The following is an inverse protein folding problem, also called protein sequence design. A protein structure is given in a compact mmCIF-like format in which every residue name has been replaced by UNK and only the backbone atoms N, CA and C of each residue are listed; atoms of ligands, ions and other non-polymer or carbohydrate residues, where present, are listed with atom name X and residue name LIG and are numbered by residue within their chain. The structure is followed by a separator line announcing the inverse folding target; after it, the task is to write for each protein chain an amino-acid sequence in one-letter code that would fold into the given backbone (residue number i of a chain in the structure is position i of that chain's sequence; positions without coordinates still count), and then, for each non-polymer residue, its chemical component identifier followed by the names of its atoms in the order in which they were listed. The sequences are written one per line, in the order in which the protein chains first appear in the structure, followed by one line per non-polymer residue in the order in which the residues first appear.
data_IF_759995758327
#
_entry.id   IF_759995758327
#
_cell.length_a   1.000
_cell.length_b   1.000
_cell.length_c   1.000
_cell.angle_alpha   90.00
_cell.angle_beta   90.00
_cell.angle_gamma   90.00
#
_symmetry.space_group_name_H-M   'P 1'
#
loop_
_entity.id
_entity.type
_entity.pdbx_description
1 polymer ?
#
# COMPACT_ATOMS: atom_id res chain seq x y z
N UNK A 1 -33.44 -14.28 -9.13
CA UNK A 1 -33.42 -14.58 -7.83
C UNK A 1 -32.38 -16.20 -7.85
N UNK A 2 -30.51 -16.07 -7.34
CA UNK A 2 -30.13 -17.20 -6.85
C UNK A 2 -30.51 -18.37 -6.06
N UNK A 3 -30.44 -19.52 -5.89
CA UNK A 3 -30.53 -20.41 -5.25
C UNK A 3 -30.28 -20.30 -3.88
N UNK A 4 -31.01 -20.56 -3.07
CA UNK A 4 -31.01 -20.02 -1.41
C UNK A 4 -30.10 -21.44 -0.89
N UNK A 5 -29.77 -21.59 0.33
CA UNK A 5 -29.46 -22.82 1.33
C UNK A 5 -31.31 -23.69 1.57
N UNK A 6 -31.99 -22.90 1.48
CA UNK A 6 -33.79 -23.16 1.97
C UNK A 6 -34.17 -23.98 0.61
N UNK A 7 -34.04 -23.89 -0.71
CA UNK A 7 -34.04 -24.14 -1.89
C UNK A 7 -33.64 -25.69 -1.78
N UNK A 8 -32.33 -25.82 -1.22
CA UNK A 8 -31.69 -27.30 -1.29
C UNK A 8 -31.68 -27.71 -0.17
N UNK A 9 -32.25 -27.44 0.86
CA UNK A 9 -32.93 -28.05 2.07
C UNK A 9 -34.33 -28.33 2.02
N UNK A 10 -34.84 -27.84 1.33
CA UNK A 10 -36.65 -28.16 0.98
C UNK A 10 -36.64 -29.17 -0.24
N UNK A 11 -35.78 -29.07 -1.21
CA UNK A 11 -35.89 -30.23 -1.95
C UNK A 11 -35.11 -31.35 -1.64
N UNK A 12 -33.90 -31.63 -0.79
CA UNK A 12 -33.77 -32.40 0.31
C UNK A 12 -34.61 -33.07 0.79
N UNK A 13 -35.45 -32.80 1.46
CA UNK A 13 -36.04 -32.79 3.01
C UNK A 13 -35.07 -32.92 3.98
N UNK A 14 -33.81 -31.57 4.02
CA UNK A 14 -32.99 -31.53 5.03
C UNK A 14 -33.13 -30.20 6.09
N UNK A 15 -32.29 -30.45 6.84
CA UNK A 15 -32.47 -29.19 7.80
C UNK A 15 -31.14 -28.28 7.14
N UNK A 16 -31.76 -26.67 7.23
CA UNK A 16 -30.59 -25.87 6.64
C UNK A 16 -29.16 -25.86 7.22
N UNK A 17 -29.16 -26.59 8.74
CA UNK A 17 -27.89 -26.56 9.32
C UNK A 17 -27.10 -28.30 8.87
N UNK A 18 -27.84 -28.85 8.16
CA UNK A 18 -26.93 -30.34 7.80
C UNK A 18 -26.79 -29.60 6.16
N UNK A 19 -27.35 -28.62 5.61
CA UNK A 19 -26.76 -28.41 3.84
C UNK A 19 -25.66 -27.73 4.30
N UNK A 20 -25.78 -26.72 5.23
CA UNK A 20 -24.54 -25.62 5.77
C UNK A 20 -23.50 -26.51 6.19
N UNK A 21 -23.69 -27.08 6.98
CA UNK A 21 -22.55 -28.36 7.25
C UNK A 21 -21.67 -28.80 6.05
N UNK A 22 -22.52 -29.60 5.17
CA UNK A 22 -21.96 -30.31 3.91
C UNK A 22 -21.38 -29.12 3.04
N UNK A 23 -21.96 -28.20 2.83
CA UNK A 23 -21.41 -26.86 1.67
C UNK A 23 -20.03 -26.48 2.36
N UNK A 24 -20.47 -26.14 4.32
CA UNK A 24 -18.47 -25.97 4.38
C UNK A 24 -17.84 -26.86 4.71
N UNK A 25 -17.48 -27.83 4.26
CA UNK A 25 -16.52 -29.18 4.53
C UNK A 25 -16.54 -29.65 5.80
N UNK A 26 -17.47 -29.77 6.70
CA UNK A 26 -17.98 -29.87 7.80
C UNK A 26 -18.71 -31.63 8.04
N UNK A 27 -19.13 -32.01 7.04
CA UNK A 27 -20.11 -33.20 7.10
C UNK A 27 -19.59 -34.30 7.70
N UNK A 28 -17.90 -34.41 7.68
CA UNK A 28 -17.65 -35.78 8.44
C UNK A 28 -17.68 -35.63 9.84
N UNK A 29 -17.01 -34.02 9.96
CA UNK A 29 -17.11 -33.62 11.41
C UNK A 29 -18.53 -33.93 12.32
N UNK A 30 -19.51 -34.01 11.51
CA UNK A 30 -21.15 -33.95 11.69
C UNK A 30 -21.40 -34.58 12.05
N UNK A 31 -20.89 -36.10 11.51
CA UNK A 31 -21.50 -37.27 11.35
C UNK A 31 -22.28 -37.71 10.29
N UNK A 32 -22.41 -36.62 8.63
CA UNK A 32 -23.47 -37.15 8.45
C UNK A 32 -22.75 -37.82 7.07
N UNK A 33 -23.74 -38.93 6.61
CA UNK A 33 -23.18 -40.15 5.70
C UNK A 33 -22.76 -39.31 4.27
N UNK A 34 -21.73 -39.91 3.96
CA UNK A 34 -20.93 -39.55 2.51
C UNK A 34 -22.32 -39.88 1.72
N UNK A 35 -23.43 -40.59 1.33
CA UNK A 35 -24.36 -40.19 0.25
C UNK A 35 -25.47 -39.04 0.90
N UNK A 36 -25.53 -38.67 1.86
CA UNK A 36 -26.00 -37.45 1.81
C UNK A 36 -25.43 -36.19 1.63
N UNK A 37 -24.04 -36.09 1.77
CA UNK A 37 -23.35 -35.11 1.25
C UNK A 37 -23.10 -35.34 -0.34
N UNK A 38 -23.03 -35.91 -0.91
CA UNK A 38 -22.82 -36.59 -2.25
C UNK A 38 -24.41 -35.76 -2.63
N UNK A 39 -25.56 -35.93 -2.24
CA UNK A 39 -26.48 -35.55 -2.59
C UNK A 39 -26.83 -34.01 -2.65
N UNK A 40 -26.66 -33.46 -1.54
CA UNK A 40 -26.65 -31.98 -1.20
C UNK A 40 -25.49 -31.45 -2.24
N UNK A 41 -23.92 -31.96 -2.14
CA UNK A 41 -23.35 -31.18 -3.43
C UNK A 41 -24.23 -31.56 -4.83
N UNK A 42 -24.72 -32.59 -4.97
CA UNK A 42 -25.20 -32.48 -6.86
C UNK A 42 -26.14 -31.67 -6.42
N UNK A 43 -27.14 -31.36 -5.78
CA UNK A 43 -28.34 -30.44 -5.85
C UNK A 43 -27.57 -29.08 -5.93
N UNK A 44 -26.81 -28.75 -5.19
CA UNK A 44 -26.00 -27.51 -4.95
C UNK A 44 -25.79 -27.06 -6.12
N UNK A 45 -24.78 -27.72 -6.79
CA UNK A 45 -24.35 -27.57 -8.44
C UNK A 45 -25.58 -28.15 -9.23
N UNK A 46 -26.57 -28.30 -8.82
CA UNK A 46 -28.05 -28.77 -10.60
C UNK A 46 -28.59 -27.25 -10.13
N UNK A 47 -29.00 -26.48 -9.04
CA UNK A 47 -29.10 -25.28 -8.63
C UNK A 47 -28.52 -24.26 -9.19
N UNK A 48 -27.06 -24.31 -9.64
CA UNK A 48 -26.19 -23.17 -9.65
C UNK A 48 -25.91 -22.21 -8.08
N UNK A 49 -25.88 -23.13 -6.77
CA UNK A 49 -25.98 -22.34 -5.96
C UNK A 49 -24.74 -21.83 -5.65
N UNK A 50 -24.77 -20.59 -5.35
CA UNK A 50 -23.56 -19.99 -4.95
C UNK A 50 -23.68 -19.10 -3.15
N UNK A 51 -22.32 -19.85 -2.46
CA UNK A 51 -22.65 -19.49 -0.94
C UNK A 51 -22.65 -18.26 -0.76
N UNK A 52 -23.76 -17.66 -0.28
CA UNK A 52 -24.25 -15.83 0.32
C UNK A 52 -22.51 -15.61 1.45
N UNK A 53 -21.51 -15.04 0.59
CA UNK A 53 -20.45 -14.49 1.56
C UNK A 53 -21.07 -13.93 2.76
N UNK A 54 -21.96 -12.96 2.64
CA UNK A 54 -22.52 -11.99 3.27
C UNK A 54 -22.85 -12.67 4.60
N UNK A 55 -23.89 -13.59 4.18
CA UNK A 55 -24.94 -14.32 5.31
C UNK A 55 -23.73 -14.91 6.01
N UNK A 56 -22.80 -15.30 5.71
CA UNK A 56 -21.90 -16.19 6.18
C UNK A 56 -21.09 -15.40 6.81
N UNK A 57 -20.62 -14.42 6.72
CA UNK A 57 -19.59 -13.42 7.34
C UNK A 57 -20.76 -13.11 9.00
N UNK A 58 -21.58 -12.20 8.75
CA UNK A 58 -22.56 -12.10 9.67
C UNK A 58 -22.78 -12.90 10.57
N UNK A 59 -22.42 -14.60 10.35
CA UNK A 59 -23.22 -15.39 11.51
C UNK A 59 -21.50 -16.07 12.02
N UNK A 60 -20.46 -15.65 10.92
CA UNK A 60 -19.04 -15.94 11.51
C UNK A 60 -18.48 -14.94 12.11
N UNK A 61 -18.65 -13.74 11.84
CA UNK A 61 -18.14 -12.45 12.32
C UNK A 61 -17.08 -12.24 11.58
N UNK A 62 -16.78 -13.06 10.56
CA UNK A 62 -15.14 -13.23 9.92
C UNK A 62 -15.74 -13.49 8.52
N UNK A 63 -15.27 -11.79 7.70
CA UNK A 63 -15.68 -11.70 6.29
C UNK A 63 -14.81 -12.35 5.49
N UNK A 64 -13.22 -12.48 6.07
CA UNK A 64 -12.55 -13.19 4.70
C UNK A 64 -11.82 -11.79 3.83
N UNK A 65 -12.16 -10.91 4.28
CA UNK A 65 -11.66 -9.96 3.52
C UNK A 65 -10.84 -8.66 4.43
N UNK A 66 -9.49 -8.04 3.75
CA UNK A 66 -8.60 -7.59 4.43
C UNK A 66 -8.60 -6.03 3.67
N UNK A 67 -8.65 -4.95 3.87
CA UNK A 67 -8.78 -3.88 3.57
C UNK A 67 -7.41 -3.69 3.21
N UNK A 68 -6.86 -2.72 1.65
CA UNK A 68 -5.41 -2.05 1.37
C UNK A 68 -5.55 -0.74 1.21
N UNK A 69 -5.29 0.30 1.95
CA UNK A 69 -5.62 1.49 1.21
C UNK A 69 -3.78 2.07 1.20
N UNK A 70 -3.93 2.35 0.15
CA UNK A 70 -2.71 3.15 -0.36
C UNK A 70 -2.38 4.41 -0.82
N UNK A 71 -1.10 5.18 -1.07
CA UNK A 71 -1.56 6.52 -1.87
C UNK A 71 -1.92 6.39 -2.63
N UNK A 72 -1.62 5.83 -3.76
CA UNK A 72 -2.14 6.38 -5.30
C UNK A 72 -1.61 4.32 -6.02
N UNK A 73 -3.01 4.03 -6.77
CA UNK A 73 -3.08 3.21 -7.18
C UNK A 73 -2.47 2.61 -8.32
N UNK A 74 -2.16 3.99 -9.14
CA UNK A 74 -1.22 4.12 -10.28
C UNK A 74 0.13 4.10 -10.18
N UNK A 75 0.72 4.25 -9.32
CA UNK A 75 2.11 3.73 -8.66
C UNK A 75 2.71 2.82 -8.55
N UNK A 76 3.49 2.72 -9.73
CA UNK A 76 4.62 0.97 -9.92
C UNK A 76 4.53 0.58 -8.56
N UNK A 77 5.18 1.11 -7.37
CA UNK A 77 5.60 0.89 -6.10
C UNK A 77 4.54 0.07 -5.08
N UNK A 78 3.53 1.20 -5.42
CA UNK A 78 2.49 0.83 -4.45
C UNK A 78 1.60 -0.68 -5.05
N UNK A 79 1.64 -1.02 -6.90
CA UNK A 79 0.79 -1.58 -7.11
C UNK A 79 1.50 -3.04 -7.09
N UNK A 80 2.96 -2.99 -6.86
CA UNK A 80 3.77 -4.34 -6.34
C UNK A 80 4.11 -4.59 -5.63
N UNK A 81 3.61 -4.11 -4.47
CA UNK A 81 3.26 -4.38 -2.79
C UNK A 81 1.85 -4.51 -2.81
N UNK A 82 1.23 -4.40 -3.48
CA UNK A 82 -0.82 -5.00 -3.87
C UNK A 82 -0.79 -6.10 -4.02
N UNK A 83 -0.19 -5.95 -5.48
CA UNK A 83 0.21 -7.64 -6.25
C UNK A 83 0.32 -8.65 -5.05
N UNK A 84 1.42 -8.22 -4.56
CA UNK A 84 2.37 -9.35 -3.32
C UNK A 84 1.61 -9.50 -2.10
N UNK A 85 1.30 -8.70 -1.60
CA UNK A 85 -0.04 -8.36 -0.90
C UNK A 85 -1.20 -9.60 -1.21
N UNK A 86 -1.99 -9.46 -2.27
CA UNK A 86 -2.98 -10.02 -2.72
C UNK A 86 -2.70 -11.57 -2.91
N UNK A 87 -1.06 -11.79 -3.34
CA UNK A 87 -0.91 -12.73 -3.54
C UNK A 87 -0.80 -13.77 -2.25
N UNK A 88 -0.27 -13.27 -0.98
CA UNK A 88 -0.32 -13.68 0.27
C UNK A 88 -1.51 -14.14 0.84
N UNK A 89 -2.64 -13.28 0.78
CA UNK A 89 -4.18 -13.18 0.91
C UNK A 89 -4.38 -14.23 0.46
N UNK A 90 -4.34 -14.49 -0.79
CA UNK A 90 -5.08 -15.60 -1.16
C UNK A 90 -4.68 -17.12 -0.68
N UNK A 91 -3.82 -17.11 -0.73
CA UNK A 91 -3.05 -18.69 -0.21
C UNK A 91 -3.60 -18.46 1.26
N UNK A 92 -3.95 -17.66 1.93
CA UNK A 92 -4.16 -17.78 3.65
C UNK A 92 -6.12 -17.54 3.12
N UNK A 93 -6.77 -17.62 2.31
CA UNK A 93 -8.42 -17.41 2.05
C UNK A 93 -8.83 -16.32 2.30
N UNK A 94 -8.22 -15.52 1.72
CA UNK A 94 -8.35 -13.82 2.31
C UNK A 94 -8.52 -13.25 1.02
N UNK A 95 -9.48 -12.20 0.53
CA UNK A 95 -9.63 -11.39 -0.42
C UNK A 95 -8.98 -9.88 -0.16
N UNK A 96 -8.56 -9.55 -1.41
CA UNK A 96 -8.44 -7.96 -1.11
C UNK A 96 -9.06 -6.88 -1.53
N UNK A 97 -9.97 -5.55 -0.94
CA UNK A 97 -9.89 -4.50 -0.77
C UNK A 97 -9.18 -3.59 -1.12
N UNK A 98 -8.74 -2.92 -2.30
CA UNK A 98 -7.71 -2.14 -2.59
C UNK A 98 -8.50 -0.62 -3.04
N UNK A 99 -7.67 0.33 -2.50
CA UNK A 99 -8.41 1.44 -2.58
C UNK A 99 -7.28 2.64 -1.90
N UNK A 100 -7.47 3.82 -3.47
CA UNK A 100 -6.24 4.88 -2.93
C UNK A 100 -6.92 6.08 -2.72
N UNK A 101 -5.54 6.60 -1.44
CA UNK A 101 -6.13 7.72 -0.25
C UNK A 101 -5.70 8.96 -1.25
N UNK A 102 -4.83 8.89 -2.18
CA UNK A 102 -4.18 10.11 -2.72
C UNK A 102 -2.80 10.85 -1.92
N UNK A 103 -2.69 10.51 -1.06
CA UNK A 103 -2.33 11.12 0.11
C UNK A 103 -2.50 11.99 0.78
N UNK A 104 -4.02 11.85 0.72
CA UNK A 104 -5.05 13.50 1.25
C UNK A 104 -5.83 12.19 2.75
N UNK A 105 -5.79 12.97 3.74
CA UNK A 105 -5.90 12.83 5.39
C UNK A 105 -7.91 12.43 5.07
N UNK A 106 -8.64 13.13 4.16
CA UNK A 106 -10.05 13.00 4.12
C UNK A 106 -10.24 11.85 3.65
N UNK A 107 -9.85 11.57 2.34
CA UNK A 107 -10.16 10.48 1.63
C UNK A 107 -9.78 9.60 2.76
N UNK A 108 -8.55 9.25 3.35
CA UNK A 108 -7.51 8.34 3.78
C UNK A 108 -8.84 7.69 4.95
N UNK A 109 -9.47 9.07 5.89
CA UNK A 109 -10.33 8.69 6.85
C UNK A 109 -11.59 8.43 6.01
N UNK A 110 -12.55 8.48 5.27
CA UNK A 110 -13.54 8.09 4.60
C UNK A 110 -13.44 6.98 4.25
N UNK A 111 -12.26 6.42 3.81
CA UNK A 111 -11.88 4.64 3.41
C UNK A 111 -11.79 4.15 4.29
N UNK A 112 -11.07 4.60 5.50
CA UNK A 112 -11.33 3.71 6.92
C UNK A 112 -12.67 3.35 7.37
N UNK A 113 -13.52 4.43 7.17
CA UNK A 113 -14.85 4.27 7.73
C UNK A 113 -15.51 3.83 6.54
N UNK A 114 -15.63 3.72 5.04
CA UNK A 114 -15.76 2.21 4.52
C UNK A 114 -15.33 1.01 4.78
N UNK A 115 -14.17 0.63 4.91
CA UNK A 115 -13.81 -0.35 5.03
C UNK A 115 -14.19 -0.82 6.34
N UNK A 116 -14.38 -0.19 7.38
CA UNK A 116 -14.89 -0.51 8.57
C UNK A 116 -16.84 -0.70 8.31
N UNK A 117 -17.43 -0.42 7.85
CA UNK A 117 -18.54 -0.46 7.92
C UNK A 117 -18.79 -1.64 6.57
N UNK A 118 -18.07 -1.98 5.55
CA UNK A 118 -17.75 -3.41 5.45
C UNK A 118 -17.45 -4.92 5.66
N UNK A 119 -17.27 -4.11 7.06
CA UNK A 119 -16.30 -5.36 7.86
C UNK A 119 -15.49 -5.93 7.65
N UNK A 120 -14.09 -5.24 7.03
CA UNK A 120 -13.25 -6.30 6.85
C UNK A 120 -12.46 -6.18 7.92
N UNK A 121 -11.75 -7.70 7.96
CA UNK A 121 -11.17 -8.49 8.72
C UNK A 121 -9.68 -7.62 9.55
N UNK A 122 -9.15 -6.95 8.85
CA UNK A 122 -7.77 -5.91 9.25
C UNK A 122 -7.92 -4.91 8.03
N UNK A 123 -6.96 -3.89 8.45
CA UNK A 123 -6.67 -3.26 7.10
C UNK A 123 -5.11 -2.92 7.64
N UNK A 124 -4.42 -2.97 6.40
CA UNK A 124 -3.05 -2.35 5.39
C UNK A 124 -3.20 -1.42 5.12
N UNK A 125 -2.59 -0.40 5.47
CA UNK A 125 -2.21 1.35 5.74
C UNK A 125 -1.16 1.47 5.38
N UNK A 126 -0.29 2.52 4.22
CA UNK A 126 0.07 3.62 4.20
C UNK A 126 0.12 4.77 4.57
N UNK A 127 -0.07 5.41 5.77
CA UNK A 127 -0.83 6.57 6.36
C UNK A 127 -0.55 7.80 5.24
N UNK A 128 -1.45 8.73 5.00
CA UNK A 128 -1.53 10.11 4.87
C UNK A 128 -1.32 10.72 5.45
N UNK A 129 -1.95 10.79 6.95
CA UNK A 129 -2.17 11.61 8.04
C UNK A 129 -0.81 11.41 9.17
N UNK A 130 0.17 11.83 8.67
CA UNK A 130 1.30 11.88 9.77
C UNK A 130 0.99 11.71 11.50
N UNK A 131 -0.31 12.63 12.08
CA UNK A 131 -0.93 12.51 12.91
C UNK A 131 -1.42 11.01 13.76
N UNK A 132 -1.35 10.03 12.85
CA UNK A 132 -1.77 8.93 13.07
C UNK A 132 -3.61 8.73 13.66
N UNK A 133 -4.16 9.83 13.69
CA UNK A 133 -5.45 9.77 14.89
C UNK A 133 -6.68 8.62 14.70
N UNK A 134 -6.45 8.85 12.98
CA UNK A 134 -7.77 7.73 12.77
C UNK A 134 -7.14 6.38 13.08
N UNK A 135 -5.96 6.27 12.58
CA UNK A 135 -5.60 5.18 12.61
C UNK A 135 -5.18 4.23 14.02
N UNK A 136 -5.01 5.27 14.43
CA UNK A 136 -4.85 5.25 16.10
C UNK A 136 -6.29 4.37 16.92
N UNK A 137 -7.15 5.69 16.61
CA UNK A 137 -8.40 5.17 16.67
C UNK A 137 -9.06 3.75 16.36
N UNK A 138 -8.68 3.46 15.32
CA UNK A 138 -8.85 2.00 14.52
C UNK A 138 -8.25 0.82 15.15
N UNK A 139 -7.29 1.09 15.57
CA UNK A 139 -6.37 0.01 16.51
C UNK A 139 -7.34 -0.40 17.90
N UNK A 140 -7.53 1.06 18.53
CA UNK A 140 -8.58 0.76 19.86
C UNK A 140 -9.52 0.15 19.40
N UNK A 141 -10.18 0.34 18.65
CA UNK A 141 -11.44 -0.59 18.22
C UNK A 141 -11.01 -1.66 18.32
N UNK A 142 -10.28 -2.18 18.42
CA UNK A 142 -9.43 -4.36 18.43
C UNK A 142 -9.88 -4.43 16.22
N UNK A 143 -10.05 -3.69 15.62
CA UNK A 143 -9.31 -3.59 14.35
C UNK A 143 -8.14 -4.60 14.48
N UNK A 144 -7.19 -4.96 13.60
CA UNK A 144 -6.29 -5.35 13.07
C UNK A 144 -5.54 -4.37 12.32
N UNK A 145 -4.41 -3.38 12.70
CA UNK A 145 -4.35 -2.97 11.73
C UNK A 145 -2.41 -3.28 11.56
N UNK A 146 -1.98 -2.98 10.08
CA UNK A 146 -0.84 -3.06 9.91
C UNK A 146 -0.29 -1.48 9.00
N UNK A 147 0.56 -1.34 9.65
CA UNK A 147 1.30 -0.10 8.42
C UNK A 147 1.89 -0.17 7.51
N UNK A 148 2.16 0.06 6.55
CA UNK A 148 3.18 -0.05 5.64
C UNK A 148 4.27 1.22 5.01
N UNK A 149 5.07 1.47 4.53
CA UNK A 149 5.88 2.40 3.90
C UNK A 149 6.24 3.11 4.94
N UNK A 150 4.98 4.13 5.80
CA UNK A 150 5.08 4.90 6.59
C UNK A 150 4.54 4.40 8.26
N UNK A 151 5.50 4.64 8.77
CA UNK A 151 5.45 4.66 10.26
C UNK A 151 4.77 6.01 10.57
N UNK A 152 4.34 5.57 12.04
CA UNK A 152 3.53 6.67 12.77
C UNK A 152 4.09 6.29 14.65
N UNK A 153 4.75 7.70 14.77
CA UNK A 153 5.18 7.46 16.42
C UNK A 153 4.37 7.25 17.08
N UNK A 154 3.65 7.68 17.33
CA UNK A 154 1.77 7.47 18.48
C UNK A 154 1.10 6.59 18.31
N UNK A 155 1.42 4.81 17.59
CA UNK A 155 0.32 3.80 17.90
C UNK A 155 1.02 2.40 18.38
N UNK A 156 0.81 1.69 18.46
CA UNK A 156 0.52 0.45 18.70
C UNK A 156 0.65 -1.01 17.50
N UNK A 157 -0.30 -0.11 16.53
CA UNK A 157 0.01 -0.85 15.18
C UNK A 157 0.49 -1.12 14.79
N UNK A 158 1.49 -2.71 14.38
CA UNK A 158 2.58 -3.38 13.42
C UNK A 158 2.74 -2.57 12.86
N UNK A 159 4.31 -2.46 11.85
CA UNK A 159 4.67 -1.37 11.27
C UNK A 159 5.75 -2.07 10.36
N UNK A 160 5.72 -2.15 8.91
CA UNK A 160 6.47 -2.55 7.82
C UNK A 160 7.23 -0.84 7.19
N UNK A 161 8.34 -1.43 7.45
CA UNK A 161 9.09 0.20 7.13
C UNK A 161 10.10 -0.35 6.27
N UNK A 162 11.19 0.35 5.52
CA UNK A 162 12.20 0.63 5.33
C UNK A 162 13.37 1.30 6.38
N UNK A 163 14.60 1.52 6.11
CA UNK A 163 15.66 2.12 6.51
C UNK A 163 16.27 3.21 5.49
N UNK A 164 14.98 4.29 5.79
CA UNK A 164 15.35 5.43 4.67
C UNK A 164 16.45 6.19 4.72
N UNK A 165 16.55 6.20 6.11
CA UNK A 165 18.07 7.47 6.56
C UNK A 165 19.28 6.84 5.80
N UNK A 166 19.10 5.14 6.31
CA UNK A 166 20.58 4.91 6.43
C UNK A 166 20.95 4.32 4.64
N UNK A 167 19.34 3.96 3.65
CA UNK A 167 19.39 3.54 2.34
C UNK A 167 19.81 5.50 1.56
N UNK A 168 19.20 6.44 2.31
CA UNK A 168 19.56 7.44 1.63
C UNK A 168 20.92 8.00 2.02
N UNK A 169 21.64 7.93 3.22
CA UNK A 169 23.38 8.10 3.63
C UNK A 169 23.84 6.97 2.65
N UNK A 170 23.78 5.67 2.26
CA UNK A 170 24.20 5.04 1.39
C UNK A 170 24.84 5.30 0.08
N UNK A 171 23.45 5.71 -0.79
CA UNK A 171 23.41 6.22 -2.21
C UNK A 171 24.23 7.52 -2.04
N UNK A 172 23.86 8.39 -1.19
CA UNK A 172 24.33 9.90 -1.56
C UNK A 172 26.04 9.60 -1.28
N UNK A 173 26.32 8.81 -0.51
CA UNK A 173 27.57 8.44 0.24
C UNK A 173 28.53 7.94 -1.52
N UNK A 174 27.49 6.78 -2.07
CA UNK A 174 28.49 6.22 -3.43
C UNK A 174 28.50 7.45 -3.98
N UNK A 175 27.49 8.14 -4.33
CA UNK A 175 28.19 9.25 -5.14
C UNK A 175 29.44 10.64 -4.79
N UNK A 176 29.27 10.29 -3.29
CA UNK A 176 30.12 11.48 -2.93
C UNK A 176 31.71 10.44 -3.45
N UNK A 177 32.17 9.01 -3.51
CA UNK A 177 32.74 8.17 -3.41
C UNK A 177 33.58 7.98 -4.78
N UNK A 178 32.29 8.48 -5.68
CA UNK A 178 32.31 8.60 -7.35
C UNK A 178 33.25 9.83 -7.42
N UNK A 179 33.31 10.98 -6.84
CA UNK A 179 33.86 12.37 -7.31
C UNK A 179 33.05 12.94 -7.36
N UNK A 180 31.59 12.84 -7.23
CA UNK A 180 30.48 14.00 -7.09
C UNK A 180 30.55 14.78 -5.82
N UNK A 181 30.59 16.29 -5.97
CA UNK A 181 30.34 17.30 -5.24
C UNK A 181 29.49 18.59 -4.78
N UNK A 182 28.91 18.26 -6.31
CA UNK A 182 27.46 19.67 -6.03
C UNK A 182 26.43 18.16 -6.27
N UNK A 183 25.94 17.59 -5.17
CA UNK A 183 24.86 16.82 -5.54
C UNK A 183 23.81 17.32 -5.14
N UNK A 184 22.93 17.53 -6.07
CA UNK A 184 20.96 18.39 -5.39
C UNK A 184 20.43 17.09 -4.81
N UNK A 185 19.50 17.48 -4.42
CA UNK A 185 18.60 17.05 -3.59
C UNK A 185 16.48 17.26 -4.11
N UNK A 186 16.21 16.84 -4.66
CA UNK A 186 14.89 16.90 -5.17
C UNK A 186 13.96 15.47 -4.92
N UNK A 187 12.93 16.46 -4.04
CA UNK A 187 11.89 15.69 -3.14
C UNK A 187 10.24 16.38 -3.04
N UNK A 188 9.47 15.12 -2.61
CA UNK A 188 8.46 15.87 -2.39
C UNK A 188 7.88 15.77 -1.05
N UNK A 189 6.66 16.37 -1.20
CA UNK A 189 5.94 15.86 0.19
C UNK A 189 6.99 15.82 1.90
N UNK A 190 7.69 16.97 1.73
CA UNK A 190 8.40 17.06 2.93
C UNK A 190 8.10 16.89 4.42
N UNK A 191 6.88 17.26 4.54
CA UNK A 191 6.09 16.72 5.66
C UNK A 191 5.98 15.13 5.97
N UNK A 192 6.36 14.89 5.10
CA UNK A 192 6.25 12.97 5.34
C UNK A 192 7.22 12.33 6.07
N UNK A 193 7.24 11.53 7.22
CA UNK A 193 8.28 11.05 7.69
C UNK A 193 9.31 10.05 7.19
N UNK A 194 8.92 9.74 6.06
CA UNK A 194 10.15 8.79 5.11
C UNK A 194 10.63 9.82 4.37
N UNK A 195 10.49 11.25 3.79
CA UNK A 195 10.74 12.56 3.20
C UNK A 195 11.47 12.94 4.19
N UNK A 196 11.55 13.06 5.34
CA UNK A 196 12.31 13.66 6.52
C UNK A 196 13.36 12.44 6.40
N UNK A 197 13.36 11.52 6.68
CA UNK A 197 14.53 10.90 7.30
C UNK A 197 15.23 10.44 5.95
N UNK A 198 14.93 10.92 4.47
CA UNK A 198 16.21 10.50 3.84
C UNK A 198 16.82 11.41 3.49
N UNK A 199 16.01 13.31 3.63
CA UNK A 199 16.58 14.08 3.61
C UNK A 199 18.08 13.92 4.41
N UNK A 200 17.22 14.06 6.08
CA UNK A 200 18.16 13.41 7.02
C UNK A 200 19.84 12.51 6.82
N UNK A 201 19.21 11.21 5.35
CA UNK A 201 20.08 10.33 5.75
C UNK A 201 21.29 11.40 4.17
N UNK A 202 20.65 11.82 3.85
CA UNK A 202 21.39 12.99 2.42
C UNK A 202 22.47 13.35 3.52
N UNK A 203 21.57 14.86 4.13
CA UNK A 203 23.02 15.67 5.03
C UNK A 203 23.85 14.78 5.79
N UNK A 204 23.55 13.91 6.30
CA UNK A 204 24.56 13.00 6.71
C UNK A 204 25.39 12.06 5.98
N UNK A 205 25.14 12.07 4.78
CA UNK A 205 26.37 11.36 3.83
C UNK A 205 26.95 12.48 3.32
N UNK A 206 26.71 13.88 2.90
CA UNK A 206 27.29 15.51 2.50
C UNK A 206 28.28 15.54 3.73
N UNK A 207 28.19 15.64 4.99
CA UNK A 207 28.69 15.91 6.07
C UNK A 207 30.04 14.63 6.23
N UNK A 208 29.85 13.48 6.18
CA UNK A 208 30.67 12.09 6.41
C UNK A 208 31.72 12.77 5.41
N UNK A 209 31.31 12.77 4.19
CA UNK A 209 32.09 13.36 3.21
C UNK A 209 32.74 14.56 2.92
N UNK A 210 33.04 15.28 3.43
CA UNK A 210 33.44 16.59 4.10
C UNK A 210 32.54 17.91 3.14
N UNK A 211 31.58 17.60 2.42
CA UNK A 211 30.88 18.43 1.39
C UNK A 211 29.51 18.70 2.31
N UNK A 212 29.97 20.27 1.93
CA UNK A 212 28.69 21.34 2.49
C UNK A 212 26.68 20.92 1.63
N UNK A 213 26.30 21.37 2.81
CA UNK A 213 25.22 20.92 1.93
C UNK A 213 24.45 22.83 1.62
N UNK A 214 24.56 23.12 0.00
CA UNK A 214 24.34 24.46 -0.26
C UNK A 214 22.70 24.45 -0.57
N UNK A 215 21.89 25.57 0.19
CA UNK A 215 20.40 25.44 -0.16
C UNK A 215 19.90 25.55 -1.57
N UNK A 216 20.60 26.37 -2.34
CA UNK A 216 20.60 26.36 -3.51
C UNK A 216 20.36 24.57 -4.27
N UNK A 217 20.99 23.62 -3.76
CA UNK A 217 21.02 22.32 -4.23
C UNK A 217 19.42 21.55 -4.07
N UNK A 218 18.97 22.30 -3.22
CA UNK A 218 17.57 21.85 -2.70
C UNK A 218 16.39 21.90 -3.69
N UNK A 219 15.60 20.93 -4.21
CA UNK A 219 14.55 21.29 -5.17
C UNK A 219 13.26 20.23 -4.30
N UNK A 220 12.57 21.46 -3.91
CA UNK A 220 10.83 20.91 -3.46
C UNK A 220 9.83 20.73 -4.98
N UNK A 221 9.23 19.81 -5.09
CA UNK A 221 8.14 19.45 -6.46
C UNK A 221 6.82 19.44 -5.26
N UNK A 222 6.07 20.23 -5.79
CA UNK A 222 4.62 20.04 -5.69
C UNK A 222 3.85 18.50 -6.48
N UNK A 223 3.46 17.43 -6.09
CA UNK A 223 3.20 16.35 -6.45
C UNK A 223 2.01 16.32 -7.34
N UNK A 224 1.40 17.85 -7.29
CA UNK A 224 0.08 17.62 -8.32
C UNK A 224 1.23 18.55 -9.87
N UNK A 225 1.12 17.80 -10.88
CA UNK A 225 1.53 18.21 -11.78
C UNK A 225 3.26 18.04 -11.70
N UNK A 226 3.67 17.09 -11.03
CA UNK A 226 4.98 16.67 -10.82
C UNK A 226 5.84 16.39 -11.90
N UNK A 227 5.34 16.07 -13.22
CA UNK A 227 6.24 16.28 -14.30
C UNK A 227 7.06 17.65 -14.69
N UNK A 228 6.42 18.88 -15.12
CA UNK A 228 6.78 19.96 -15.00
C UNK A 228 7.38 20.56 -14.11
N UNK A 229 6.98 19.91 -12.80
CA UNK A 229 7.67 20.90 -11.68
C UNK A 229 9.05 20.14 -11.32
N UNK A 230 9.26 18.99 -12.00
CA UNK A 230 10.66 18.03 -11.87
C UNK A 230 11.55 19.02 -12.85
N UNK A 231 11.17 19.31 -13.89
CA UNK A 231 12.04 20.16 -14.92
C UNK A 231 11.95 21.05 -14.46
N UNK A 232 11.20 21.85 -14.03
CA UNK A 232 11.50 23.74 -14.31
C UNK A 232 12.53 23.44 -12.71
N UNK A 233 12.38 22.43 -11.99
CA UNK A 233 12.94 22.74 -10.61
C UNK A 233 14.39 22.16 -10.61
N UNK A 234 14.87 21.52 -12.06
CA UNK A 234 16.09 20.92 -12.47
C UNK A 234 16.94 22.12 -13.33
N UNK A 235 16.18 23.08 -13.92
CA UNK A 235 16.64 24.15 -15.00
C UNK A 235 16.73 25.00 -13.77
N UNK A 236 16.17 25.55 -12.93
CA UNK A 236 16.15 26.38 -11.93
C UNK A 236 17.96 26.11 -11.10
N UNK A 237 17.73 24.82 -10.86
CA UNK A 237 18.94 24.24 -9.91
C UNK A 237 20.05 24.27 -10.61
N UNK A 238 20.18 24.27 -12.22
CA UNK A 238 21.37 24.01 -13.20
C UNK A 238 21.55 25.35 -13.00
N UNK A 239 20.63 26.04 -13.17
CA UNK A 239 20.95 28.19 -14.41
C UNK A 239 21.44 28.53 -12.85
N UNK A 240 21.09 28.28 -10.89
CA UNK A 240 21.65 29.03 -9.84
C UNK A 240 23.45 28.36 -9.56
N UNK A 241 23.45 26.84 -9.77
CA UNK A 241 24.52 26.53 -9.32
C UNK A 241 25.09 25.21 -11.02
N UNK A 242 25.67 25.84 -11.90
CA UNK A 242 25.87 25.51 -13.10
C UNK A 242 26.99 24.09 -12.88
N UNK A 243 27.59 24.44 -12.14
CA UNK A 243 28.59 22.89 -12.05
C UNK A 243 27.99 21.64 -10.98
N UNK A 244 26.70 21.91 -10.67
CA UNK A 244 25.75 20.65 -9.82
C UNK A 244 26.13 19.09 -11.09
N UNK A 245 27.02 18.57 -10.06
CA UNK A 245 27.65 17.30 -10.82
C UNK A 245 26.46 16.12 -10.21
N UNK A 246 25.48 15.77 -9.62
CA UNK A 246 24.71 14.64 -9.08
C UNK A 246 23.46 15.33 -8.88
N UNK A 247 22.72 13.83 -8.86
CA UNK A 247 21.07 14.48 -8.31
C UNK A 247 20.29 13.49 -7.81
N UNK A 248 20.45 13.52 -6.59
CA UNK A 248 19.75 12.51 -5.98
C UNK A 248 17.90 13.04 -5.66
N UNK A 249 17.56 12.22 -6.32
CA UNK A 249 15.86 12.16 -6.07
C UNK A 249 15.49 11.05 -4.78
N UNK A 250 14.30 11.63 -3.90
CA UNK A 250 13.75 10.78 -2.87
C UNK A 250 12.72 9.59 -3.14
N UNK A 251 12.51 9.97 -4.39
CA UNK A 251 11.01 9.35 -5.18
C UNK A 251 11.62 8.84 -6.36
N UNK A 252 11.16 7.42 -6.53
CA UNK A 252 11.57 7.35 -8.37
C UNK A 252 10.75 7.59 -8.94
N UNK A 253 9.47 8.51 -8.92
CA UNK A 253 8.85 9.19 -9.20
C UNK A 253 9.55 10.12 -10.09
N UNK A 254 9.63 10.93 -9.10
CA UNK A 254 10.61 12.45 -9.69
C UNK A 254 11.85 11.70 -10.39
N UNK A 255 12.49 10.45 -10.39
CA UNK A 255 13.69 9.98 -10.82
C UNK A 255 13.68 9.49 -12.29
N UNK A 256 11.90 8.98 -12.66
CA UNK A 256 11.85 8.49 -13.58
C UNK A 256 11.82 9.99 -14.64
N UNK A 257 11.01 10.79 -14.18
CA UNK A 257 10.42 12.36 -14.99
C UNK A 257 11.88 12.92 -15.33
N UNK A 258 12.74 12.57 -14.48
CA UNK A 258 13.80 13.25 -14.92
C UNK A 258 14.49 13.33 -16.18
N UNK A 259 15.13 11.99 -16.54
CA UNK A 259 15.36 11.72 -18.03
C UNK A 259 14.63 12.46 -19.28
N UNK A 260 13.60 11.98 -18.94
CA UNK A 260 13.07 12.41 -20.15
C UNK A 260 13.02 13.81 -20.87
N UNK A 261 12.94 14.70 -19.67
CA UNK A 261 13.76 16.47 -19.83
C UNK A 261 15.48 16.30 -20.42
N UNK A 262 16.01 15.51 -19.90
CA UNK A 262 17.36 15.60 -20.32
C UNK A 262 17.86 15.08 -21.65
N UNK A 263 17.47 13.99 -22.11
CA UNK A 263 17.25 13.38 -23.31
C UNK A 263 16.69 14.01 -24.49
N UNK A 264 16.58 15.26 -24.34
CA UNK A 264 16.58 16.54 -25.59
C UNK A 264 17.21 17.55 -25.08
N UNK A 265 18.41 17.59 -23.87
CA UNK A 265 19.78 17.89 -23.63
C UNK A 265 20.80 17.49 -24.41
N UNK A 266 21.02 17.91 -25.21
CA UNK A 266 22.18 17.10 -25.98
C UNK A 266 23.43 17.24 -25.00
N UNK A 267 23.56 15.81 -24.72
CA UNK A 267 25.29 15.43 -23.99
C UNK A 267 26.40 15.93 -25.33
N UNK A 268 26.97 16.59 -24.86
CA UNK A 268 28.28 16.97 -25.90
C UNK A 268 28.67 15.24 -26.22
N UNK A 269 29.04 14.90 -26.88
CA UNK A 269 29.35 13.68 -27.30
C UNK A 269 31.09 14.12 -27.30
N UNK A 270 31.70 13.56 -26.61
CA UNK A 270 32.88 13.25 -26.12
C UNK A 270 33.19 11.79 -27.22
#
# INVERSE_FOLDING_TARGET
MGASLKDIACKLNLSKTTVSWVLSGQGDKKGISAETQSRVLACARSLAYEPNLLARSLNTGVSKTIGLILPSISDTFFAHIADRIESEAEREGYSLMIAGSNSETERENALIRLFRSKKVDGIIIAPADASGREVGRLAESGCPVVLFDRGLAKTDAGCVVIDNEAGSHALVRHLAARGFRKIAIITTFPHLPTMELRHRGYLRALAKAGLHADPRLYGEVAYAGYRQHVCDTLDRILATVPDTDGFFFTTHILATEAPVSYTHLTLPTT
#
